data_IF_334432873892
#
_entry.id   IF_334432873892
#
_cell.length_a   1.000
_cell.length_b   1.000
_cell.length_c   1.000
_cell.angle_alpha   90.00
_cell.angle_beta   90.00
_cell.angle_gamma   90.00
#
_symmetry.space_group_name_H-M   'P 1'
#
loop_
_entity.id
_entity.type
_entity.pdbx_description
1 polymer ?
#
# COMPACT_ATOMS: atom_id res chain seq x y z
N UNK A 1 5.86 -16.44 -5.07
CA UNK A 1 5.25 -15.14 -5.92
C UNK A 1 4.26 -14.43 -5.80
N UNK A 2 3.68 -13.14 -5.54
CA UNK A 2 2.57 -12.80 -5.69
C UNK A 2 2.03 -12.13 -7.46
N UNK A 3 0.78 -11.90 -7.99
CA UNK A 3 0.58 -11.54 -8.85
C UNK A 3 -0.79 -10.19 -7.97
N UNK A 4 -0.41 -9.15 -8.64
CA UNK A 4 -1.62 -8.24 -8.91
C UNK A 4 -2.08 -8.18 -10.31
N UNK A 5 -3.21 -7.69 -10.19
CA UNK A 5 -4.31 -7.72 -11.52
C UNK A 5 -4.82 -6.60 -11.83
N UNK A 6 -4.85 -5.68 -12.86
CA UNK A 6 -5.76 -4.52 -12.44
C UNK A 6 -6.53 -4.64 -14.10
N UNK A 7 -7.95 -4.49 -13.88
CA UNK A 7 -9.06 -4.16 -14.27
C UNK A 7 -9.33 -3.04 -14.71
N UNK A 8 -11.30 -2.66 -15.85
CA UNK A 8 -11.08 -1.41 -15.79
C UNK A 8 -12.90 -1.36 -14.94
N UNK A 9 -13.52 -2.43 -14.39
CA UNK A 9 -14.74 -2.20 -13.69
C UNK A 9 -15.03 -3.15 -12.71
N UNK A 10 -15.44 -2.54 -11.66
CA UNK A 10 -16.17 -3.27 -10.21
C UNK A 10 -16.33 -5.06 -10.71
N UNK A 11 -17.44 -5.06 -11.95
CA UNK A 11 -18.01 -6.09 -12.22
C UNK A 11 -16.81 -6.75 -12.68
N UNK A 12 -16.04 -6.59 -13.83
CA UNK A 12 -14.92 -7.61 -14.25
C UNK A 12 -14.03 -8.22 -12.68
N UNK A 13 -13.77 -7.10 -11.99
CA UNK A 13 -13.14 -7.66 -10.73
C UNK A 13 -13.33 -8.52 -10.06
N UNK A 14 -15.06 -8.75 -9.97
CA UNK A 14 -15.66 -9.95 -9.21
C UNK A 14 -15.64 -10.64 -10.48
N UNK A 15 -16.12 -10.78 -11.12
CA UNK A 15 -16.48 -11.76 -12.25
C UNK A 15 -14.94 -12.50 -12.64
N UNK A 16 -13.61 -11.89 -12.22
CA UNK A 16 -12.44 -12.92 -12.54
C UNK A 16 -12.15 -13.29 -11.00
N UNK A 17 -12.20 -12.71 -10.35
CA UNK A 17 -11.99 -13.16 -8.51
C UNK A 17 -12.71 -14.44 -8.67
N UNK A 18 -14.16 -15.07 -8.90
CA UNK A 18 -14.49 -15.68 -8.54
C UNK A 18 -14.31 -16.89 -9.35
N UNK A 19 -13.91 -16.22 -10.97
CA UNK A 19 -13.14 -17.52 -11.79
C UNK A 19 -12.26 -17.78 -11.39
N UNK A 20 -11.00 -17.38 -11.12
CA UNK A 20 -9.72 -17.56 -10.14
C UNK A 20 -10.04 -18.32 -9.36
N UNK A 21 -11.10 -18.18 -8.46
CA UNK A 21 -11.29 -19.01 -7.04
C UNK A 21 -11.86 -20.32 -7.91
N UNK A 22 -12.69 -20.44 -8.66
CA UNK A 22 -13.13 -21.60 -9.38
C UNK A 22 -12.35 -22.90 -9.79
N UNK A 23 -11.25 -21.80 -10.46
CA UNK A 23 -10.13 -23.07 -11.04
C UNK A 23 -8.96 -23.30 -10.06
N UNK A 24 -9.70 -23.11 -8.54
CA UNK A 24 -8.56 -22.80 -7.70
C UNK A 24 -7.59 -22.18 -7.24
N UNK A 25 -7.53 -21.17 -7.69
CA UNK A 25 -6.53 -19.96 -7.42
C UNK A 25 -7.01 -19.13 -6.50
N UNK A 26 -6.16 -19.03 -5.31
CA UNK A 26 -6.30 -17.90 -3.80
C UNK A 26 -6.42 -16.90 -4.58
N UNK A 27 -7.30 -16.10 -4.84
CA UNK A 27 -7.27 -15.03 -5.27
C UNK A 27 -8.44 -14.05 -4.38
N UNK A 28 -8.34 -12.74 -4.34
CA UNK A 28 -9.32 -11.74 -3.36
C UNK A 28 -9.49 -10.79 -4.18
N UNK A 29 -10.47 -9.83 -4.05
CA UNK A 29 -10.67 -8.64 -4.75
C UNK A 29 -10.50 -7.08 -4.10
N UNK A 30 -9.82 -6.08 -4.12
CA UNK A 30 -9.95 -5.34 -3.49
C UNK A 30 -10.64 -3.73 -4.49
N UNK A 31 -11.73 -3.69 -3.53
CA UNK A 31 -12.65 -2.58 -4.06
C UNK A 31 -12.55 -1.24 -3.34
N UNK A 32 -12.57 0.08 -3.60
CA UNK A 32 -12.24 0.94 -4.04
C UNK A 32 -12.76 1.67 -2.16
N UNK A 33 -14.12 0.73 -2.23
CA UNK A 33 -14.83 1.42 -0.38
C UNK A 33 -14.10 0.51 0.87
N UNK A 34 -13.18 -0.01 0.54
CA UNK A 34 -12.90 -1.06 1.77
C UNK A 34 -11.96 0.22 2.15
N UNK A 35 -12.34 -0.02 3.99
CA UNK A 35 -11.85 0.38 4.88
C UNK A 35 -10.08 0.84 4.90
N UNK A 36 -9.68 1.91 5.33
CA UNK A 36 -8.10 1.58 5.38
C UNK A 36 -8.04 0.40 6.38
N UNK A 37 -8.48 0.28 7.31
CA UNK A 37 -7.42 -0.88 8.19
C UNK A 37 -7.88 -2.54 7.45
N UNK A 38 -9.18 -2.30 7.08
CA UNK A 38 -9.14 -3.79 6.18
C UNK A 38 -8.55 -3.97 4.86
N UNK A 39 -7.99 -2.82 3.86
CA UNK A 39 -7.05 -2.81 3.02
C UNK A 39 -6.04 -3.29 3.42
N UNK A 40 -5.10 -2.66 4.42
CA UNK A 40 -3.83 -3.00 5.31
C UNK A 40 -3.86 -4.84 5.69
N UNK A 41 -5.25 -5.23 5.85
CA UNK A 41 -5.53 -6.56 6.19
C UNK A 41 -4.90 -7.27 5.15
N UNK A 42 -6.00 -6.79 3.76
CA UNK A 42 -5.58 -7.96 2.68
C UNK A 42 -4.45 -7.72 1.82
N UNK A 43 -3.78 -6.45 2.02
CA UNK A 43 -2.06 -6.18 1.59
C UNK A 43 -1.34 -7.66 2.61
N UNK A 44 -1.59 -7.21 4.08
CA UNK A 44 -0.67 -8.24 5.07
C UNK A 44 -1.06 -9.94 4.50
N UNK A 45 -2.19 -10.17 4.40
CA UNK A 45 -2.38 -11.34 3.97
C UNK A 45 -1.78 -12.07 2.74
N UNK A 46 -1.82 -11.10 1.45
CA UNK A 46 -1.48 -11.01 0.18
C UNK A 46 0.20 -11.32 0.51
N UNK A 47 1.28 -10.60 1.30
CA UNK A 47 3.00 -10.80 1.61
C UNK A 47 2.95 -12.36 2.63
N UNK A 48 1.97 -12.70 3.22
CA UNK A 48 1.91 -13.70 4.58
C UNK A 48 1.70 -15.01 3.10
N UNK A 49 1.04 -15.10 2.25
CA UNK A 49 0.77 -15.67 1.33
C UNK A 49 -0.67 -16.87 1.26
N UNK A 50 -1.64 -16.26 2.25
CA UNK A 50 -3.09 -16.00 2.78
C UNK A 50 -3.43 -16.45 1.39
N UNK A 51 -3.11 -15.81 0.13
CA UNK A 51 -3.92 -16.00 -0.88
C UNK A 51 -2.52 -15.33 -2.07
N UNK A 52 -2.57 -15.64 -3.33
CA UNK A 52 -1.88 -14.99 -4.37
C UNK A 52 -1.90 -14.43 -5.52
N UNK A 53 -3.10 -13.92 -5.29
CA UNK A 53 -3.61 -13.03 -6.71
C UNK A 53 -4.37 -11.97 -5.92
N UNK A 54 -3.97 -10.65 -6.10
CA UNK A 54 -4.74 -9.44 -5.76
C UNK A 54 -5.50 -8.85 -6.95
N UNK A 55 -6.82 -8.78 -7.39
CA UNK A 55 -7.22 -8.22 -8.19
C UNK A 55 -7.99 -6.81 -7.47
N UNK A 56 -8.16 -5.89 -8.65
CA UNK A 56 -8.64 -4.59 -8.55
C UNK A 56 -8.53 -3.66 -9.75
N UNK A 57 -8.88 -2.55 -9.45
CA UNK A 57 -9.48 -1.50 -10.32
C UNK A 57 -8.17 -0.30 -10.64
N UNK A 58 -8.26 0.01 -9.41
CA UNK A 58 -7.00 1.26 -8.79
C UNK A 58 -6.02 0.63 -7.77
N UNK A 59 -5.35 -0.23 -8.09
CA UNK A 59 -4.07 -0.67 -6.70
C UNK A 59 -2.98 0.25 -6.75
N UNK A 60 -3.11 1.65 -7.46
CA UNK A 60 -2.34 3.03 -7.20
C UNK A 60 -2.33 3.67 -6.15
N UNK A 61 -2.44 3.36 -4.73
CA UNK A 61 -2.84 4.76 -3.62
C UNK A 61 -1.36 4.49 -3.40
N UNK A 62 -0.66 4.90 -2.19
CA UNK A 62 0.34 5.12 -1.91
C UNK A 62 0.14 4.12 -0.71
N UNK A 63 1.53 3.25 -0.19
CA UNK A 63 1.98 2.58 0.56
C UNK A 63 1.43 0.97 -0.31
N UNK A 64 1.62 0.47 -1.19
CA UNK A 64 1.51 -0.85 -1.61
C UNK A 64 3.17 -0.55 -2.28
N UNK A 65 4.02 -0.95 -0.95
CA UNK A 65 5.48 -2.02 -0.90
C UNK A 65 5.51 -2.97 -0.49
N UNK A 66 4.96 -3.97 -2.03
CA UNK A 66 5.15 -5.49 -1.88
C UNK A 66 6.36 -6.26 -3.30
N UNK A 67 7.40 -6.51 -2.24
CA UNK A 67 8.51 -7.21 -2.95
C UNK A 67 8.45 -8.68 -3.34
N UNK A 68 7.26 -9.36 -2.95
CA UNK A 68 6.62 -10.41 -3.22
C UNK A 68 6.23 -10.50 -4.56
N UNK A 69 5.35 -9.28 -4.86
CA UNK A 69 5.09 -9.50 -6.12
C UNK A 69 6.20 -9.54 -7.22
N UNK A 70 5.89 -10.61 -8.19
CA UNK A 70 6.53 -10.73 -9.72
C UNK A 70 5.95 -10.14 -10.93
N UNK A 71 4.60 -10.42 -10.67
CA UNK A 71 3.37 -10.23 -12.10
C UNK A 71 2.75 -9.62 -11.74
N UNK A 72 2.56 -8.30 -12.46
CA UNK A 72 1.64 -7.07 -12.64
C UNK A 72 0.73 -7.71 -13.94
N UNK A 73 -0.23 -8.02 -14.20
CA UNK A 73 -1.62 -7.82 -15.43
C UNK A 73 -2.43 -7.11 -15.13
N UNK A 74 -2.26 -6.19 -16.43
CA UNK A 74 -2.57 -5.32 -16.96
C UNK A 74 -3.79 -5.62 -17.75
N UNK A 75 -4.57 -5.58 -17.67
CA UNK A 75 -6.06 -5.94 -18.11
C UNK A 75 -7.19 -4.77 -19.51
N UNK A 76 -7.19 -5.05 -20.37
CA UNK A 76 -7.67 -3.72 -21.06
C UNK A 76 -6.75 -2.59 -21.23
N UNK A 77 -6.09 -3.05 -21.47
CA UNK A 77 -4.56 -1.77 -21.64
C UNK A 77 -4.48 -1.03 -22.55
N UNK A 78 -5.57 -1.60 -23.63
CA UNK A 78 -5.81 -0.22 -24.78
C UNK A 78 -6.79 0.69 -24.70
N UNK A 79 -7.43 0.48 -23.64
CA UNK A 79 -8.64 1.12 -22.94
C UNK A 79 -8.29 3.11 -22.42
N UNK A 80 -8.03 3.63 -23.29
CA UNK A 80 -7.63 4.76 -22.40
C UNK A 80 -8.52 5.66 -22.08
N UNK A 81 -7.94 6.45 -21.06
CA UNK A 81 -9.15 6.85 -20.05
C UNK A 81 -7.95 6.91 -18.93
N UNK A 82 -8.50 7.99 -17.98
CA UNK A 82 -7.62 7.49 -16.14
C UNK A 82 -6.93 6.54 -16.12
N UNK A 83 -7.47 5.21 -15.80
CA UNK A 83 -6.32 4.00 -15.64
C UNK A 83 -5.87 3.71 -16.15
N UNK A 84 -5.47 4.19 -17.98
CA UNK A 84 -4.90 3.94 -18.99
C UNK A 84 -3.69 4.98 -19.30
N UNK A 85 -3.67 5.82 -18.80
CA UNK A 85 -3.28 7.13 -18.84
C UNK A 85 -1.89 7.05 -19.06
N UNK A 86 -0.46 7.59 -19.19
CA UNK A 86 0.85 7.08 -19.46
C UNK A 86 0.95 7.13 -18.12
N UNK A 87 0.53 7.95 -17.17
CA UNK A 87 1.34 8.39 -16.06
C UNK A 87 0.70 6.96 -14.79
N UNK A 88 -0.50 6.50 -15.05
CA UNK A 88 -1.38 5.09 -14.33
C UNK A 88 -0.65 4.33 -14.68
N UNK A 89 -0.35 4.26 -16.54
CA UNK A 89 0.46 2.44 -16.70
C UNK A 89 1.77 2.74 -16.09
N UNK A 90 2.72 4.03 -15.89
CA UNK A 90 4.21 3.99 -15.30
C UNK A 90 3.88 3.50 -13.47
N UNK A 91 3.52 4.05 -12.93
CA UNK A 91 2.66 3.55 -11.60
C UNK A 91 2.46 2.20 -11.69
N UNK A 92 1.45 1.59 -12.46
CA UNK A 92 0.84 0.02 -12.04
C UNK A 92 2.26 -0.72 -12.98
N UNK A 93 3.18 -0.76 -13.95
CA UNK A 93 4.54 -0.99 -13.93
C UNK A 93 5.27 -1.14 -12.91
N UNK A 94 5.03 -0.20 -12.18
CA UNK A 94 6.82 0.23 -10.84
C UNK A 94 6.55 -0.53 -9.60
N UNK A 95 5.26 -1.49 -9.91
CA UNK A 95 4.13 -2.08 -8.63
C UNK A 95 5.33 -3.37 -8.73
N UNK A 96 5.78 -4.12 -10.07
CA UNK A 96 6.31 -5.31 -10.56
C UNK A 96 8.32 -4.77 -9.76
N UNK A 97 8.68 -3.45 -9.79
CA UNK A 97 9.99 -3.06 -9.68
C UNK A 97 10.95 -3.52 -8.43
N UNK A 98 10.13 -3.65 -7.72
CA UNK A 98 10.69 -4.29 -6.25
C UNK A 98 10.94 -5.77 -6.43
N UNK A 99 10.93 -6.38 -7.18
CA UNK A 99 11.51 -7.88 -7.05
C UNK A 99 12.40 -8.51 -8.45
N UNK A 100 12.97 -8.65 -8.05
CA UNK A 100 13.99 -9.46 -8.93
C UNK A 100 13.74 -9.92 -10.71
N UNK A 101 12.38 -10.98 -10.49
CA UNK A 101 11.62 -11.45 -11.11
C UNK A 101 9.87 -10.56 -11.83
N UNK A 102 10.55 -9.06 -11.38
CA UNK A 102 9.57 -8.20 -11.83
C UNK A 102 9.18 -8.23 -13.33
N UNK A 103 7.98 -8.69 -13.75
CA UNK A 103 7.33 -8.40 -14.79
C UNK A 103 5.90 -7.94 -15.36
N UNK A 104 5.84 -7.65 -16.30
CA UNK A 104 4.55 -6.67 -16.50
C UNK A 104 3.47 -7.61 -17.66
N UNK A 105 2.55 -7.55 -17.93
CA UNK A 105 1.51 -8.16 -18.96
C UNK A 105 0.97 -7.33 -19.22
N UNK A 106 0.71 -6.79 -20.31
CA UNK A 106 -0.32 -5.58 -20.70
C UNK A 106 -1.56 -6.85 -22.07
N UNK A 107 -2.37 -6.99 -21.62
CA UNK A 107 -3.66 -7.39 -22.32
C UNK A 107 -4.11 -6.34 -23.31
N UNK A 108 -4.25 -6.36 -24.27
CA UNK A 108 -4.74 -5.05 -25.35
C UNK A 108 -4.64 -5.91 -27.07
N UNK A 109 -5.67 -5.25 -27.76
CA UNK A 109 -5.69 -5.81 -29.24
C UNK A 109 -4.49 -4.81 -30.11
N UNK A 110 -4.19 -3.67 -29.35
CA UNK A 110 -3.84 -2.45 -29.96
C UNK A 110 -2.58 -2.00 -29.38
N UNK A 111 -1.59 -1.42 -29.65
CA UNK A 111 -0.92 -0.54 -28.43
C UNK A 111 -1.14 0.90 -28.56
N UNK A 112 -1.58 1.58 -27.46
CA UNK A 112 -2.06 3.23 -27.68
C UNK A 112 -0.92 3.51 -27.46
N UNK A 113 -0.60 5.02 -27.64
CA UNK A 113 0.07 6.38 -27.73
C UNK A 113 0.23 6.23 -26.31
N UNK A 114 -0.62 6.10 -25.26
CA UNK A 114 -0.04 6.02 -23.52
C UNK A 114 0.55 4.59 -23.37
N UNK A 115 0.39 3.15 -23.69
CA UNK A 115 1.13 2.36 -23.77
C UNK A 115 2.38 2.44 -24.43
N UNK A 116 2.93 3.09 -25.41
CA UNK A 116 4.03 3.34 -26.21
C UNK A 116 5.00 4.09 -25.24
N UNK A 117 4.41 5.10 -24.57
CA UNK A 117 4.82 6.14 -24.13
C UNK A 117 5.58 5.47 -22.37
N UNK A 118 4.64 4.86 -21.53
CA UNK A 118 5.03 4.18 -20.91
C UNK A 118 5.55 2.90 -20.37
N UNK A 119 5.74 2.05 -21.98
CA UNK A 119 7.09 1.07 -22.44
C UNK A 119 7.86 1.08 -22.56
N UNK A 120 8.14 2.72 -23.10
CA UNK A 120 9.71 3.36 -23.33
C UNK A 120 10.54 3.80 -22.56
N UNK A 121 9.35 4.37 -21.59
CA UNK A 121 10.13 4.77 -20.18
C UNK A 121 10.70 4.03 -19.34
N UNK A 122 9.95 2.90 -19.35
CA UNK A 122 10.23 1.70 -18.34
C UNK A 122 11.81 1.42 -19.28
N UNK A 123 11.64 0.70 -20.41
CA UNK A 123 13.07 0.44 -21.46
C UNK A 123 13.71 1.43 -20.99
N UNK A 124 13.80 2.81 -21.04
CA UNK A 124 14.85 3.21 -21.34
C UNK A 124 15.47 3.81 -19.42
N UNK A 125 14.58 3.41 -18.26
CA UNK A 125 14.90 3.64 -17.24
C UNK A 125 15.72 2.04 -17.02
N UNK A 126 15.20 1.30 -17.43
CA UNK A 126 15.56 -0.39 -17.65
C UNK A 126 17.25 -0.66 -17.81
N UNK A 127 17.63 0.17 -18.95
CA UNK A 127 18.76 -0.04 -19.88
C UNK A 127 19.98 1.03 -18.46
N UNK A 128 19.16 2.07 -18.32
CA UNK A 128 20.13 2.89 -17.74
C UNK A 128 21.04 2.20 -16.16
N UNK A 129 19.61 1.60 -15.82
CA UNK A 129 20.11 0.51 -14.88
C UNK A 129 21.20 -0.38 -15.12
N UNK A 130 20.50 -1.46 -15.90
CA UNK A 130 21.83 -2.20 -16.65
C UNK A 130 23.48 -1.87 -16.32
N UNK A 131 23.01 -0.83 -17.68
CA UNK A 131 24.47 -0.03 -17.20
C UNK A 131 25.40 0.34 -16.47
N UNK A 132 24.40 0.71 -15.34
CA UNK A 132 24.78 1.15 -14.14
C UNK A 132 25.00 0.10 -13.07
N UNK A 133 24.56 -0.94 -12.92
CA UNK A 133 24.95 -2.14 -12.26
C UNK A 133 25.92 -2.90 -12.60
N UNK A 134 26.17 -2.98 -14.50
CA UNK A 134 27.23 -3.74 -14.90
C UNK A 134 28.65 -2.80 -14.68
N UNK A 135 28.70 -1.39 -14.69
CA UNK A 135 30.35 -0.84 -14.36
C UNK A 135 30.37 -0.94 -12.95
N UNK A 136 29.45 -1.34 -12.14
CA UNK A 136 29.85 -0.97 -10.44
C UNK A 136 29.82 -2.19 -10.06
N UNK A 137 29.46 -3.75 -10.84
CA UNK A 137 29.40 -5.12 -10.82
C UNK A 137 28.08 -5.56 -9.16
N UNK A 138 27.14 -4.97 -9.32
CA UNK A 138 26.00 -5.06 -8.98
C UNK A 138 25.14 -5.98 -9.23
N UNK A 139 24.79 -6.86 -8.64
CA UNK A 139 23.79 -8.01 -9.00
C UNK A 139 22.64 -7.53 -8.45
N UNK A 140 21.31 -7.75 -9.03
CA UNK A 140 19.89 -7.21 -8.46
C UNK A 140 19.72 -8.31 -7.12
N UNK A 141 18.93 -7.76 -6.25
CA UNK A 141 18.50 -8.78 -5.16
C UNK A 141 17.00 -8.08 -5.05
N UNK A 142 16.02 -9.19 -4.81
CA UNK A 142 14.87 -8.81 -4.46
C UNK A 142 14.99 -7.94 -2.85
N UNK A 143 14.48 -6.91 -2.62
CA UNK A 143 14.32 -6.38 -1.36
C UNK A 143 13.82 -7.08 -0.19
N UNK A 144 14.18 -7.73 1.14
CA UNK A 144 13.76 -8.33 2.06
C UNK A 144 13.25 -7.33 3.17
N UNK A 145 11.79 -7.10 3.05
CA UNK A 145 10.84 -6.12 3.87
C UNK A 145 10.70 -6.80 5.11
N UNK A 146 11.25 -6.86 6.34
CA UNK A 146 9.78 -7.38 7.62
C UNK A 146 8.46 -7.39 6.89
N UNK A 147 7.87 -8.12 7.34
CA UNK A 147 6.22 -7.71 7.92
C UNK A 147 6.05 -7.58 8.95
N UNK A 148 6.18 -6.07 8.98
CA UNK A 148 5.56 -5.46 10.48
C UNK A 148 4.21 -6.21 10.72
N UNK A 149 3.62 -6.86 11.73
CA UNK A 149 3.13 -7.04 11.79
C UNK A 149 1.95 -5.75 12.68
N UNK A 150 1.47 -5.08 12.05
CA UNK A 150 0.19 -3.77 11.88
C UNK A 150 -0.53 -4.04 12.97
N UNK A 151 -1.05 -5.93 12.75
CA UNK A 151 -1.69 -6.64 13.84
C UNK A 151 -1.26 -6.38 15.26
N UNK A 152 0.03 -6.20 15.53
CA UNK A 152 0.20 -6.02 17.05
C UNK A 152 0.26 -4.63 17.10
N UNK A 153 -0.03 -3.68 16.34
CA UNK A 153 -0.16 -2.17 16.71
C UNK A 153 -1.77 -1.98 16.34
N UNK A 154 -2.59 -2.66 16.05
CA UNK A 154 -4.06 -2.78 15.55
C UNK A 154 -4.77 -3.48 16.82
N UNK A 155 -4.35 -4.36 17.34
CA UNK A 155 -4.47 -5.35 18.48
C UNK A 155 -3.87 -4.61 19.83
N UNK A 156 -2.94 -3.87 19.82
CA UNK A 156 -2.54 -2.62 20.93
C UNK A 156 -3.90 -1.45 20.69
N UNK A 157 -4.29 -1.38 19.71
CA UNK A 157 -5.33 -0.39 19.46
C UNK A 157 -6.57 -1.36 19.71
N UNK A 158 -7.12 -1.88 19.67
CA UNK A 158 -8.28 -2.96 19.87
C UNK A 158 -8.17 -4.30 21.13
N UNK A 159 -7.24 -4.22 21.69
CA UNK A 159 -6.89 -5.00 23.13
C UNK A 159 -6.62 -3.42 24.23
N UNK A 160 -6.91 -2.69 23.48
CA UNK A 160 -7.06 -1.80 24.53
C UNK A 160 -8.75 -2.19 25.21
N UNK A 161 -8.94 -2.86 26.39
CA UNK A 161 -10.48 -3.19 26.82
C UNK A 161 -11.42 -2.15 26.56
N UNK A 162 -12.18 -2.15 25.48
CA UNK A 162 -13.37 -1.07 26.24
C UNK A 162 -13.52 -1.81 27.71
N UNK A 163 -12.39 -1.55 29.18
CA UNK A 163 -12.59 -1.06 30.21
C UNK A 163 -14.09 -0.13 29.84
N UNK A 164 -15.54 -0.68 30.24
CA UNK A 164 -16.04 0.31 30.74
C UNK A 164 -15.56 1.10 31.56
N UNK A 165 -15.44 1.86 30.66
CA UNK A 165 -14.95 3.50 31.74
C UNK A 165 -15.66 3.30 33.18
N UNK A 166 -15.48 2.85 34.20
CA UNK A 166 -15.20 2.42 35.31
C UNK A 166 -14.69 4.09 36.02
N UNK A 167 -15.66 4.80 35.38
CA UNK A 167 -15.05 6.27 36.81
C UNK A 167 -13.85 6.19 37.82
N UNK A 168 -12.99 6.31 37.59
CA UNK A 168 -11.56 6.72 38.33
C UNK A 168 -10.55 6.94 37.50
N UNK A 169 -10.57 7.94 37.72
CA UNK A 169 -9.31 9.17 38.07
C UNK A 169 -8.16 8.81 37.47
N UNK A 170 -7.66 9.70 36.18
CA UNK A 170 -6.30 9.42 35.38
C UNK A 170 -5.85 11.09 37.08
N UNK A 171 -4.98 10.64 37.32
CA UNK A 171 -3.79 11.53 37.96
C UNK A 171 -3.60 12.78 37.31
N UNK A 172 -3.38 14.68 37.50
CA UNK A 172 -3.14 15.40 36.53
C UNK A 172 -1.60 14.85 36.49
N UNK A 173 -0.48 14.43 37.40
CA UNK A 173 0.42 13.95 37.12
C UNK A 173 0.60 12.99 35.86
N UNK A 174 -0.27 12.29 35.58
CA UNK A 174 0.07 11.16 34.64
C UNK A 174 -0.37 11.56 32.90
N UNK A 175 -1.55 12.35 33.25
CA UNK A 175 -2.21 13.46 32.24
C UNK A 175 -0.57 14.33 31.75
N UNK A 176 0.07 15.02 31.93
CA UNK A 176 1.49 16.01 32.00
C UNK A 176 2.23 15.22 31.59
N UNK A 177 2.44 14.07 31.96
CA UNK A 177 3.63 12.87 31.15
C UNK A 177 3.16 12.51 29.98
N UNK A 178 2.03 12.00 29.68
CA UNK A 178 1.41 11.32 28.19
C UNK A 178 1.40 12.92 27.53
N UNK A 179 1.25 14.11 28.03
CA UNK A 179 0.37 15.08 27.19
C UNK A 179 2.42 15.86 26.71
N UNK A 180 3.53 15.11 27.69
CA UNK A 180 4.86 15.56 26.88
C UNK A 180 5.31 14.72 25.97
N UNK A 181 4.81 13.36 26.44
CA UNK A 181 5.46 12.50 25.07
C UNK A 181 4.88 12.64 24.09
N UNK A 182 3.68 13.03 23.66
CA UNK A 182 3.17 13.60 22.41
C UNK A 182 3.69 14.24 22.26
N UNK A 183 3.64 15.93 22.65
CA UNK A 183 4.40 16.97 22.44
C UNK A 183 5.46 16.17 21.77
N UNK A 184 6.69 15.61 22.63
CA UNK A 184 7.34 15.41 21.78
C UNK A 184 7.86 14.64 20.26
N UNK A 185 6.62 13.68 19.69
CA UNK A 185 6.50 12.86 19.04
C UNK A 185 5.63 13.59 17.77
N UNK A 186 5.13 14.95 18.44
CA UNK A 186 4.68 15.97 17.32
C UNK A 186 5.72 16.84 16.81
N UNK A 187 6.55 17.50 17.56
CA UNK A 187 7.81 17.92 17.62
C UNK A 187 9.08 16.96 16.07
N UNK A 188 8.71 15.66 16.54
CA UNK A 188 9.78 14.85 15.34
C UNK A 188 8.66 14.61 14.00
N UNK A 189 7.69 14.26 14.36
CA UNK A 189 6.89 14.42 13.10
C UNK A 189 6.67 15.48 12.47
N UNK A 190 6.60 16.75 12.83
CA UNK A 190 7.19 17.65 12.12
C UNK A 190 8.61 18.22 11.53
N UNK A 191 9.47 17.89 12.12
CA UNK A 191 11.02 17.79 11.47
C UNK A 191 10.85 16.88 10.30
N UNK A 192 10.25 15.47 10.16
CA UNK A 192 10.25 14.87 9.42
C UNK A 192 9.41 15.06 8.59
N UNK A 193 8.92 16.59 8.39
CA UNK A 193 8.19 17.15 7.43
C UNK A 193 6.26 16.34 7.05
N UNK A 194 6.10 15.32 8.42
CA UNK A 194 4.96 14.74 8.41
C UNK A 194 3.50 15.52 9.01
N UNK A 195 3.13 16.36 7.91
CA UNK A 195 2.57 17.79 8.36
C UNK A 195 0.98 17.45 9.09
N UNK A 196 0.68 16.66 8.55
CA UNK A 196 -0.82 15.87 8.96
C UNK A 196 -0.85 14.72 10.27
N UNK A 197 0.19 14.37 10.14
CA UNK A 197 0.84 13.06 11.91
C UNK A 197 0.62 14.25 12.96
N UNK A 198 1.55 15.45 12.59
CA UNK A 198 1.57 16.64 13.62
C UNK A 198 0.72 16.82 13.92
N UNK A 199 -0.35 17.15 12.71
CA UNK A 199 -1.64 17.97 13.26
C UNK A 199 -2.63 17.14 14.01
N UNK A 200 -2.44 15.50 13.63
CA UNK A 200 -3.59 14.79 14.41
C UNK A 200 -2.41 14.98 16.10
N UNK A 201 -1.70 15.06 16.52
CA UNK A 201 -0.80 14.72 17.65
C UNK A 201 -0.87 15.82 18.59
N UNK A 202 -0.88 16.67 17.55
CA UNK A 202 -1.55 18.58 18.34
C UNK A 202 -2.81 18.65 18.81
N UNK A 203 -3.95 18.20 17.80
CA UNK A 203 -5.57 18.07 18.15
C UNK A 203 -5.77 16.81 19.25
N UNK A 204 -5.17 15.83 19.38
CA UNK A 204 -5.29 14.88 20.83
C UNK A 204 -4.47 15.55 22.14
N UNK A 205 -3.32 15.85 21.76
CA UNK A 205 -2.74 17.01 23.06
C UNK A 205 -3.82 17.93 23.26
N UNK A 206 -4.27 18.94 22.81
CA UNK A 206 -5.67 19.84 23.01
C UNK A 206 -6.79 19.61 23.52
N UNK A 207 -7.00 18.19 23.43
CA UNK A 207 -8.04 17.67 23.85
C UNK A 207 -7.98 16.88 25.33
N UNK A 208 -6.91 16.36 25.41
CA UNK A 208 -6.23 16.02 26.82
C UNK A 208 -6.01 17.45 27.77
N UNK A 209 -5.36 18.02 27.20
CA UNK A 209 -5.27 19.42 28.31
C UNK A 209 -6.48 20.17 28.50
N UNK A 210 -7.35 19.93 27.25
CA UNK A 210 -9.35 20.56 27.75
C UNK A 210 -9.94 19.31 29.34
N UNK A 211 -9.57 18.50 29.10
CA UNK A 211 -9.95 17.46 29.99
C UNK A 211 -9.28 17.58 31.57
N UNK A 212 -7.97 17.91 31.37
CA UNK A 212 -7.22 17.55 32.81
C UNK A 212 -7.11 19.38 32.94
N UNK A 213 -7.48 20.42 32.62
CA UNK A 213 -7.49 21.69 33.19
C UNK A 213 -8.52 21.98 33.95
N UNK A 214 -9.23 21.33 34.99
CA UNK A 214 -9.59 21.89 36.15
C UNK A 214 -9.07 21.30 37.26
#
# INVERSE_FOLDING_TARGET
ERVLVTTLTKKMAEDLTDYLVEVGVKARYLHSEVQTLERVEILRDLRLGEFDVLVGINLLREGLDLPEVSLVAILDADKEGFLRSETSLVQTIGRAARNVNGKVIMYADSVTQSMERAIDETYRRRSIQMEYNKRHGITPESVKKAIHDITEMLKAAEDEPVYELEETALSHKEAAKLIRALEDEMYKAAQDLEFEHAAELRDKIRDLRKRFAQ
#
